data_IF_444932036025
#
_entry.id   IF_444932036025
#
_cell.length_a   1.000
_cell.length_b   1.000
_cell.length_c   1.000
_cell.angle_alpha   90.00
_cell.angle_beta   90.00
_cell.angle_gamma   90.00
#
_symmetry.space_group_name_H-M   'P 1'
#
loop_
_entity.id
_entity.type
_entity.pdbx_description
1 polymer ?
#
# COMPACT_ATOMS: atom_id res chain seq x y z
N UNK A 1 13.74 9.69 15.41
CA UNK A 1 12.95 8.83 15.43
C UNK A 1 11.96 9.18 14.04
N UNK A 2 11.36 10.27 13.91
CA UNK A 2 10.43 11.16 13.06
C UNK A 2 11.12 10.71 11.95
N UNK A 3 12.36 11.14 11.31
CA UNK A 3 12.90 11.02 9.89
C UNK A 3 12.83 9.30 9.49
N UNK A 4 12.62 8.45 10.61
CA UNK A 4 12.94 7.01 10.54
C UNK A 4 11.75 6.47 10.19
N UNK A 5 10.39 6.54 10.62
CA UNK A 5 9.06 6.54 10.49
C UNK A 5 8.64 6.90 8.67
N UNK A 6 8.80 8.16 8.30
CA UNK A 6 9.09 8.69 7.07
C UNK A 6 9.78 7.98 6.00
N UNK A 7 10.60 7.54 6.45
CA UNK A 7 11.40 7.01 5.63
C UNK A 7 11.06 5.34 5.53
N UNK A 8 10.46 4.76 6.36
CA UNK A 8 10.25 3.25 6.60
C UNK A 8 9.03 3.46 5.70
N UNK A 9 7.70 4.14 5.82
CA UNK A 9 6.87 4.17 5.27
C UNK A 9 6.88 4.39 3.70
N UNK A 10 7.54 5.73 3.14
CA UNK A 10 7.72 5.41 2.09
C UNK A 10 8.42 4.43 1.13
N UNK A 11 9.19 3.73 2.14
CA UNK A 11 10.11 2.25 1.58
C UNK A 11 8.69 1.55 1.66
N UNK A 12 7.87 1.37 2.35
CA UNK A 12 6.81 0.02 2.45
C UNK A 12 5.78 0.36 1.52
N UNK A 13 5.62 1.86 0.68
CA UNK A 13 4.78 2.22 -0.30
C UNK A 13 5.47 2.00 -1.96
N UNK A 14 6.54 2.09 -1.77
CA UNK A 14 7.38 1.66 -2.86
C UNK A 14 7.55 0.23 -3.38
N UNK A 15 7.66 -0.68 -1.53
CA UNK A 15 7.62 -2.64 -1.57
C UNK A 15 6.53 -2.70 -2.59
N UNK A 16 5.12 -2.07 -2.22
CA UNK A 16 3.68 -2.28 -3.00
C UNK A 16 4.25 -1.77 -4.28
N UNK A 17 4.10 -0.63 -4.32
CA UNK A 17 4.51 -0.50 -6.18
C UNK A 17 5.42 -1.49 -7.33
N UNK A 18 6.31 -2.33 -6.44
CA UNK A 18 7.00 -2.79 -7.24
C UNK A 18 6.60 -4.19 -7.61
N UNK A 19 5.57 -4.79 -6.36
CA UNK A 19 4.92 -5.88 -6.40
C UNK A 19 3.87 -5.94 -7.52
N UNK A 20 3.37 -4.78 -7.32
CA UNK A 20 2.30 -4.47 -8.57
C UNK A 20 2.59 -4.04 -9.98
N UNK A 21 3.60 -3.82 -10.15
CA UNK A 21 4.42 -3.52 -11.48
C UNK A 21 4.05 -4.36 -12.46
N UNK A 22 5.08 -5.92 -12.03
CA UNK A 22 4.79 -7.02 -13.04
C UNK A 22 3.34 -8.32 -13.32
N UNK A 23 2.19 -7.62 -12.06
CA UNK A 23 0.74 -8.04 -12.30
C UNK A 23 0.37 -7.78 -13.85
N UNK A 24 -0.18 -8.50 -14.47
CA UNK A 24 -1.54 -8.56 -15.34
C UNK A 24 -2.55 -8.14 -14.98
N UNK A 25 -3.51 -7.95 -15.77
CA UNK A 25 -5.18 -7.53 -14.92
C UNK A 25 -5.30 -8.96 -14.74
N UNK A 26 -5.52 -10.45 -15.77
CA UNK A 26 -5.80 -11.37 -15.06
C UNK A 26 -5.23 -11.59 -13.50
N UNK A 27 -4.23 -11.85 -13.35
CA UNK A 27 -3.47 -11.69 -12.10
C UNK A 27 -4.24 -11.53 -10.72
N UNK A 28 -4.41 -9.76 -11.17
CA UNK A 28 -5.61 -9.04 -10.10
C UNK A 28 -6.71 -9.74 -9.62
N UNK A 29 -7.20 -11.03 -10.90
CA UNK A 29 -8.10 -11.34 -10.35
C UNK A 29 -7.77 -12.68 -9.69
N UNK A 30 -6.95 -12.84 -8.87
CA UNK A 30 -6.37 -14.34 -8.57
C UNK A 30 -6.96 -14.19 -6.85
N UNK A 31 -7.29 -14.81 -6.08
CA UNK A 31 -7.41 -15.20 -4.92
C UNK A 31 -6.61 -16.49 -3.63
N UNK A 32 -6.89 -16.27 -2.71
CA UNK A 32 -6.27 -17.75 -2.13
C UNK A 32 -7.41 -18.96 -2.12
N UNK A 33 -7.45 -19.57 -3.04
CA UNK A 33 -8.66 -21.28 -3.50
C UNK A 33 -8.73 -21.81 -2.33
N UNK A 34 -10.20 -22.01 -1.94
CA UNK A 34 -10.66 -22.64 -0.45
C UNK A 34 -10.23 -21.94 0.64
N UNK A 35 -9.94 -20.67 0.21
CA UNK A 35 -10.21 -20.01 1.87
C UNK A 35 -10.64 -18.27 1.71
N UNK A 36 -11.61 -17.79 2.41
CA UNK A 36 -12.20 -16.58 2.22
C UNK A 36 -10.65 -16.08 2.31
N UNK A 37 -10.71 -15.06 1.05
CA UNK A 37 -10.05 -14.22 0.75
C UNK A 37 -10.36 -13.07 -0.16
N UNK A 38 -10.11 -11.86 -0.29
CA UNK A 38 -10.27 -10.71 -1.73
C UNK A 38 -9.67 -11.11 -2.62
N UNK A 39 -9.42 -10.40 -3.60
CA UNK A 39 -8.53 -10.62 -4.93
C UNK A 39 -7.16 -9.81 -4.56
N UNK A 40 -5.88 -10.13 -5.60
CA UNK A 40 -5.33 -9.00 -5.68
C UNK A 40 -5.69 -7.88 -5.59
N UNK A 41 -6.37 -7.40 -6.62
CA UNK A 41 -7.17 -5.86 -7.23
C UNK A 41 -7.94 -5.50 -5.66
N UNK A 42 -8.51 -6.14 -5.06
CA UNK A 42 -9.28 -5.79 -3.94
C UNK A 42 -7.88 -5.42 -3.01
N UNK A 43 -7.07 -5.97 -2.65
CA UNK A 43 -6.07 -5.65 -1.69
C UNK A 43 -5.50 -4.50 -1.80
N UNK A 44 -5.16 -4.10 -3.78
CA UNK A 44 -4.54 -2.91 -4.36
C UNK A 44 -5.74 -1.58 -3.81
N UNK A 45 -7.10 -1.71 -3.70
CA UNK A 45 -8.08 -0.73 -3.19
C UNK A 45 -8.00 -0.85 -1.34
N UNK A 46 -7.38 -1.39 -1.14
CA UNK A 46 -7.54 -1.46 0.53
C UNK A 46 -6.36 -0.44 0.79
N UNK A 47 -5.10 -1.01 0.53
CA UNK A 47 -3.66 -0.26 0.13
C UNK A 47 -3.69 1.32 -0.48
N UNK A 48 -4.56 1.66 -1.38
CA UNK A 48 -4.98 2.80 -2.38
C UNK A 48 -5.42 3.46 -1.38
N UNK A 49 -6.82 2.97 -0.84
CA UNK A 49 -7.84 3.47 -0.41
C UNK A 49 -7.44 3.99 1.28
N UNK A 50 -6.59 3.02 2.10
CA UNK A 50 -6.20 3.31 2.88
C UNK A 50 -4.84 4.79 3.01
N UNK A 51 -3.61 4.48 1.96
CA UNK A 51 -3.20 5.99 1.85
C UNK A 51 -3.73 7.21 1.28
N UNK A 52 -5.05 7.16 1.05
CA UNK A 52 -5.27 8.40 0.59
C UNK A 52 -6.45 8.78 1.56
N UNK A 53 -6.93 7.85 2.25
CA UNK A 53 -7.86 8.29 3.65
C UNK A 53 -7.27 9.04 4.50
N UNK A 54 -6.06 8.09 5.37
CA UNK A 54 -5.00 8.42 5.99
C UNK A 54 -3.95 10.05 5.39
N UNK A 55 -3.69 10.22 4.33
CA UNK A 55 -3.16 11.46 3.92
C UNK A 55 -4.48 12.39 4.04
N UNK A 56 -5.45 12.22 4.16
CA UNK A 56 -7.17 13.28 4.24
C UNK A 56 -6.95 13.44 5.78
N UNK A 57 -6.96 12.37 6.17
CA UNK A 57 -6.88 12.34 8.12
C UNK A 57 -5.35 13.45 8.34
N UNK A 58 -4.57 12.86 7.96
CA UNK A 58 -3.06 13.71 8.39
C UNK A 58 -3.13 15.28 8.22
N UNK A 59 -4.06 15.72 6.59
CA UNK A 59 -4.35 17.21 6.80
C UNK A 59 -5.14 17.61 7.71
N UNK A 60 -6.35 16.77 8.27
CA UNK A 60 -7.42 17.08 9.05
C UNK A 60 -6.56 17.10 10.50
N UNK A 61 -5.75 16.24 10.79
CA UNK A 61 -5.27 16.26 12.25
C UNK A 61 -6.09 15.34 12.89
N UNK A 62 -7.22 14.53 12.23
CA UNK A 62 -7.79 13.47 12.93
C UNK A 62 -8.58 13.12 11.81
N UNK A 63 -8.87 11.17 12.07
CA UNK A 63 -9.98 10.80 11.04
C UNK A 63 -10.87 11.53 10.68
N UNK A 64 -10.80 11.12 9.16
CA UNK A 64 -12.08 11.70 7.95
C UNK A 64 -13.06 10.96 6.89
N UNK A 65 -13.07 9.75 7.97
CA UNK A 65 -13.64 8.81 6.87
C UNK A 65 -12.81 8.21 5.85
N UNK A 66 -13.55 6.95 4.76
CA UNK A 66 -12.55 6.33 3.97
C UNK A 66 -12.93 6.89 2.59
N UNK A 67 -11.97 6.87 1.78
CA UNK A 67 -12.16 7.24 0.53
C UNK A 67 -11.08 6.23 -0.36
N UNK A 68 -11.50 6.18 -1.81
CA UNK A 68 -10.85 5.53 -2.37
C UNK A 68 -10.65 5.86 -3.80
N UNK A 69 -9.92 6.21 -4.72
CA UNK A 69 -9.93 6.92 -6.53
C UNK A 69 -9.91 5.53 -7.16
N UNK A 70 -9.66 4.23 -6.54
CA UNK A 70 -9.79 2.93 -7.24
C UNK A 70 -10.49 2.88 -8.06
N UNK A 71 -11.15 2.60 -9.18
CA UNK A 71 -12.58 2.40 -9.70
C UNK A 71 -12.76 1.38 -10.44
N UNK A 72 -11.69 1.22 -10.86
CA UNK A 72 -11.45 -0.89 -11.52
C UNK A 72 -10.13 -1.62 -10.60
N UNK A 73 -10.97 -2.66 -10.29
CA UNK A 73 -9.71 -3.85 -9.40
C UNK A 73 -8.84 -4.82 -10.32
N UNK A 74 -9.60 -4.61 -11.51
CA UNK A 74 -8.83 -5.33 -12.80
C UNK A 74 -7.51 -4.66 -13.61
N UNK A 75 -7.78 -3.65 -12.97
CA UNK A 75 -6.89 -2.25 -14.38
C UNK A 75 -5.25 -2.45 -14.27
N UNK A 76 -4.41 -2.81 -14.12
CA UNK A 76 -2.92 -3.17 -13.70
C UNK A 76 -2.78 -1.35 -13.87
N UNK A 77 -2.98 -0.85 -14.87
CA UNK A 77 -2.42 0.67 -14.99
C UNK A 77 -3.14 1.53 -14.58
N UNK A 78 -4.44 1.78 -14.38
CA UNK A 78 -5.17 2.46 -13.02
C UNK A 78 -4.45 2.26 -11.52
N UNK A 79 -4.01 0.56 -11.47
CA UNK A 79 -4.01 0.56 -9.76
C UNK A 79 -2.27 1.01 -9.89
N UNK A 80 -1.37 0.70 -10.62
CA UNK A 80 -0.05 1.24 -11.14
C UNK A 80 0.25 2.72 -10.86
N UNK A 81 -0.78 3.75 -11.88
CA UNK A 81 -1.24 4.78 -11.51
C UNK A 81 -1.43 5.31 -10.14
N UNK A 82 -2.79 4.83 -9.64
CA UNK A 82 -3.47 5.67 -8.30
C UNK A 82 -1.92 4.65 -6.88
N UNK A 83 -1.29 3.75 -7.10
CA UNK A 83 -0.47 3.55 -5.98
C UNK A 83 0.85 4.64 -5.95
N UNK A 84 1.54 5.05 -6.97
CA UNK A 84 2.36 5.57 -7.67
C UNK A 84 1.82 7.32 -7.14
N UNK A 85 0.35 7.95 -7.60
CA UNK A 85 -0.26 9.23 -7.12
C UNK A 85 -0.31 8.95 -5.61
N UNK A 86 -0.78 7.83 -5.36
CA UNK A 86 -0.95 8.05 -3.42
C UNK A 86 0.56 8.12 -2.43
N UNK A 87 1.41 7.27 -3.03
CA UNK A 87 2.88 7.41 -2.41
C UNK A 87 3.58 8.96 -2.18
N UNK A 88 3.43 9.63 -3.85
CA UNK A 88 3.76 10.67 -4.27
C UNK A 88 3.07 11.90 -3.05
N UNK A 89 2.11 11.66 -3.46
CA UNK A 89 1.07 12.79 -2.41
C UNK A 89 1.33 13.05 -1.09
N UNK A 90 1.77 11.42 -0.50
CA UNK A 90 2.03 11.37 0.87
C UNK A 90 3.63 11.88 0.79
N UNK A 91 4.05 11.42 0.22
CA UNK A 91 5.88 12.47 0.46
C UNK A 91 5.75 13.35 0.58
N UNK A 92 5.31 14.22 -0.36
CA UNK A 92 4.96 15.73 -0.61
C UNK A 92 4.35 16.08 0.52
N UNK A 93 3.92 14.95 1.45
CA UNK A 93 3.14 15.93 2.91
C UNK A 93 4.36 15.60 3.91
N UNK A 94 5.24 14.35 3.95
CA UNK A 94 6.02 14.45 4.59
C UNK A 94 7.20 15.30 4.72
N UNK A 95 7.41 15.83 3.88
CA UNK A 95 8.48 17.06 3.15
C UNK A 95 8.30 18.22 4.32
N UNK A 96 7.29 18.08 4.80
CA UNK A 96 6.83 19.29 5.93
C UNK A 96 7.35 19.45 6.81
N UNK A 97 8.07 20.47 7.78
CA UNK A 97 9.32 20.87 8.90
C UNK A 97 8.93 20.61 10.42
N UNK A 98 7.40 20.01 10.31
CA UNK A 98 6.97 20.04 11.66
C UNK A 98 5.72 19.19 11.73
N UNK A 99 6.01 17.75 12.22
CA UNK A 99 4.41 16.32 12.32
C UNK A 99 4.11 16.73 14.36
N UNK A 100 3.16 16.95 14.17
CA UNK A 100 2.84 16.38 15.91
C UNK A 100 2.33 15.28 15.82
N UNK A 101 2.47 15.00 17.50
CA UNK A 101 2.33 13.31 17.46
C UNK A 101 1.34 13.03 17.33
N UNK A 102 0.37 13.16 16.84
CA UNK A 102 -1.22 13.00 16.65
C UNK A 102 -0.76 12.22 14.86
N UNK A 103 -0.14 13.49 14.42
CA UNK A 103 0.64 12.90 12.91
C UNK A 103 1.19 11.68 13.44
N UNK A 104 2.46 11.53 13.77
CA UNK A 104 3.24 10.21 13.88
C UNK A 104 2.08 8.76 14.15
N UNK A 105 1.41 9.40 14.89
CA UNK A 105 0.19 8.15 15.20
C UNK A 105 -0.22 7.46 13.98
N UNK A 106 -0.70 8.50 13.49
CA UNK A 106 -1.68 8.48 12.08
C UNK A 106 -0.31 7.63 10.99
N UNK A 107 0.48 8.02 11.07
CA UNK A 107 1.84 7.12 9.88
C UNK A 107 1.93 5.98 10.49
N UNK A 108 2.02 6.08 11.86
CA UNK A 108 2.23 4.41 12.08
C UNK A 108 1.04 3.40 12.07
N UNK A 109 0.04 4.12 12.42
CA UNK A 109 -0.99 3.14 12.00
C UNK A 109 -1.21 2.79 10.10
N UNK A 110 -0.95 4.05 9.26
CA UNK A 110 -0.50 3.62 7.99
C UNK A 110 0.32 2.57 7.73
N UNK A 111 1.79 2.92 8.62
CA UNK A 111 2.94 1.26 7.91
C UNK A 111 2.50 0.88 8.69
N UNK A 112 1.97 0.38 9.64
CA UNK A 112 1.55 -1.35 10.03
C UNK A 112 0.51 -1.84 9.18
N UNK A 113 -0.61 -1.17 8.74
CA UNK A 113 -1.50 -1.53 7.44
C UNK A 113 -0.58 -1.53 6.38
N UNK A 114 0.24 -1.18 6.05
CA UNK A 114 0.70 -1.46 4.75
C UNK A 114 1.83 -2.24 4.78
N UNK A 115 2.30 -2.70 5.99
CA UNK A 115 3.28 -4.24 6.19
C UNK A 115 2.23 -5.37 5.94
N UNK A 116 1.24 -5.09 6.82
CA UNK A 116 -0.01 -6.15 7.16
C UNK A 116 -0.54 -6.74 5.67
N UNK A 117 -0.49 -5.51 4.73
CA UNK A 117 -0.73 -5.87 3.29
C UNK A 117 0.23 -6.85 2.78
N UNK A 118 1.49 -6.38 3.17
CA UNK A 118 2.48 -7.05 2.10
C UNK A 118 2.55 -8.44 3.01
N UNK A 119 2.55 -8.85 4.27
CA UNK A 119 2.53 -10.32 4.69
C UNK A 119 1.57 -10.70 4.41
N UNK A 120 0.29 -10.12 3.98
CA UNK A 120 -0.78 -10.86 2.91
C UNK A 120 -0.50 -11.74 1.78
N UNK A 121 0.31 -10.20 0.98
CA UNK A 121 0.41 -10.33 -0.90
C UNK A 121 1.49 -11.24 -0.92
N UNK A 122 2.34 -11.50 0.61
CA UNK A 122 3.62 -13.07 0.29
C UNK A 122 2.84 -13.99 0.26
N UNK A 123 1.56 -14.20 1.32
CA UNK A 123 0.72 -15.57 0.64
C UNK A 123 -0.25 -16.02 -0.33
N UNK A 124 -0.87 -14.36 -1.10
CA UNK A 124 -0.85 -14.42 -2.30
C UNK A 124 -0.02 -15.24 -3.34
N UNK A 125 0.90 -14.70 -3.22
CA UNK A 125 1.88 -14.81 -4.10
C UNK A 125 2.43 -16.04 -4.39
N UNK A 126 2.74 -16.69 -3.05
CA UNK A 126 3.14 -18.64 -2.78
C UNK A 126 1.66 -19.40 -3.26
N UNK A 127 0.50 -18.91 -2.67
CA UNK A 127 -1.11 -19.53 -3.09
C UNK A 127 -0.87 -20.06 -4.85
N UNK A 128 -1.12 -18.66 -5.57
CA UNK A 128 -0.78 -18.44 -6.75
C UNK A 128 0.12 -18.62 -7.55
N UNK A 129 1.30 -18.85 -6.98
CA UNK A 129 2.54 -19.42 -7.81
C UNK A 129 3.19 -18.16 -8.41
N UNK A 130 3.16 -16.91 -8.11
CA UNK A 130 3.20 -15.35 -8.63
C UNK A 130 5.23 -15.63 -8.19
N UNK A 131 6.10 -14.37 -8.90
CA UNK A 131 7.16 -14.41 -8.77
C UNK A 131 7.14 -13.23 -7.72
N UNK A 132 7.97 -12.86 -7.12
CA UNK A 132 8.49 -12.03 -6.48
C UNK A 132 8.94 -10.84 -7.01
N UNK A 133 9.04 -9.59 -6.89
CA UNK A 133 10.23 -8.81 -7.40
C UNK A 133 11.54 -9.03 -6.40
N UNK A 134 12.34 -8.42 -6.73
CA UNK A 134 13.67 -8.19 -6.47
C UNK A 134 14.17 -7.59 -4.92
N UNK A 135 13.10 -6.63 -5.01
CA UNK A 135 12.70 -5.64 -3.67
C UNK A 135 12.43 -6.72 -2.43
N UNK A 136 11.55 -7.35 -3.06
CA UNK A 136 11.15 -8.58 -1.97
C UNK A 136 11.44 -9.33 -1.51
N UNK A 137 12.20 -10.03 -1.92
CA UNK A 137 13.18 -10.81 -1.77
C UNK A 137 14.60 -10.32 -0.87
N UNK A 138 14.88 -9.14 -1.50
CA UNK A 138 15.84 -8.18 -0.35
C UNK A 138 15.00 -7.77 0.92
N UNK A 139 14.09 -7.79 0.94
CA UNK A 139 13.29 -7.34 2.16
C UNK A 139 12.69 -8.28 3.11
N UNK A 140 11.98 -9.56 2.95
CA UNK A 140 11.58 -10.73 3.31
C UNK A 140 12.45 -11.71 3.30
N UNK A 141 12.82 -11.70 1.87
CA UNK A 141 13.94 -13.52 2.29
C UNK A 141 12.73 -14.35 1.21
N UNK A 142 12.13 -13.69 0.91
CA UNK A 142 10.93 -14.64 0.06
C UNK A 142 11.07 -15.12 -1.59
#
# INVERSE_FOLDING_TARGET
MEELIKKRLVKACLLTEDFYLDLSDEQLGFSIRGLPSNTIGEQAYCLIGARESYLKALVKGEWNGFICSLTNLNDSKEINRNLTESRARLESFLSQESLSNMHYQLLVDLLEHEVQHHGQLIRFSYANKLKFPKSWNNRYTV
#
